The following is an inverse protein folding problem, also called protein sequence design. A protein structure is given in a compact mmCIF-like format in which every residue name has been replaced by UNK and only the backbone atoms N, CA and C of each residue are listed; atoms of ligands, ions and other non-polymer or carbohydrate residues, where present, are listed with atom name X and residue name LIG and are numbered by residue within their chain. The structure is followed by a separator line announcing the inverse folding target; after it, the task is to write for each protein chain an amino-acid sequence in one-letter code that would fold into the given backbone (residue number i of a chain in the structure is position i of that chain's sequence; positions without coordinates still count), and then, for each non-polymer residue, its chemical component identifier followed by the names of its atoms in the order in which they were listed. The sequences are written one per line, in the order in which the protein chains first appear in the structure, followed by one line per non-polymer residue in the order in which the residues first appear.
data_IF_081997541838
#
_entry.id   IF_081997541838
#
_cell.length_a   1.000
_cell.length_b   1.000
_cell.length_c   1.000
_cell.angle_alpha   90.00
_cell.angle_beta   90.00
_cell.angle_gamma   90.00
#
_symmetry.space_group_name_H-M   'P 1'
#
loop_
_entity.id
_entity.type
_entity.pdbx_description
1 polymer ?
#
# COMPACT_ATOMS: atom_id res chain seq x y z
N UNK A 1 -46.41 -15.77 48.92
CA UNK A 1 -46.17 -14.81 47.78
C UNK A 1 -44.64 -14.34 47.23
N UNK A 2 -44.32 -15.34 46.33
CA UNK A 2 -42.50 -14.95 45.48
C UNK A 2 -42.54 -13.93 44.74
N UNK A 3 -41.84 -13.03 44.73
CA UNK A 3 -41.98 -11.71 43.74
C UNK A 3 -40.64 -12.62 42.96
N UNK A 4 -41.05 -13.05 42.05
CA UNK A 4 -39.73 -13.43 41.03
C UNK A 4 -39.37 -11.73 40.44
N UNK A 5 -37.92 -11.27 40.18
CA UNK A 5 -37.47 -9.94 40.11
C UNK A 5 -36.82 -10.25 38.73
N UNK A 6 -37.37 -10.24 37.11
CA UNK A 6 -36.93 -10.18 36.31
C UNK A 6 -35.72 -9.01 35.71
N UNK A 7 -34.49 -9.55 36.02
CA UNK A 7 -33.54 -8.96 35.73
C UNK A 7 -32.95 -8.85 34.18
N UNK A 8 -33.62 -7.46 33.44
CA UNK A 8 -33.63 -7.60 31.94
C UNK A 8 -31.66 -7.35 32.02
N UNK A 9 -31.16 -8.32 31.21
CA UNK A 9 -29.74 -7.93 31.16
C UNK A 9 -29.55 -7.21 29.19
N UNK A 10 -29.72 -5.99 29.82
CA UNK A 10 -29.16 -5.20 28.08
C UNK A 10 -27.77 -5.20 28.25
N UNK A 11 -27.64 -6.45 26.79
CA UNK A 11 -26.21 -6.48 25.99
C UNK A 11 -26.26 -5.36 24.85
N UNK A 12 -24.89 -4.60 25.59
CA UNK A 12 -24.61 -3.64 24.32
C UNK A 12 -24.55 -3.60 22.69
N UNK A 13 -25.49 -3.40 22.21
CA UNK A 13 -25.33 -3.55 20.48
C UNK A 13 -23.84 -2.37 20.31
N UNK A 14 -22.80 -3.57 20.18
CA UNK A 14 -21.71 -2.88 19.56
C UNK A 14 -22.15 -2.62 17.43
N UNK A 15 -22.42 -1.53 17.48
CA UNK A 15 -22.32 -0.78 16.29
C UNK A 15 -21.31 -1.22 15.72
N UNK A 16 -21.01 -2.18 14.91
CA UNK A 16 -19.50 -2.09 13.72
C UNK A 16 -19.40 -1.00 12.68
N UNK A 17 -19.36 -0.39 13.24
CA UNK A 17 -19.12 1.07 12.39
C UNK A 17 -18.14 0.67 11.09
N UNK A 18 -18.74 0.75 10.20
CA UNK A 18 -18.44 -0.30 8.91
C UNK A 18 -16.77 0.17 8.59
N UNK A 19 -15.80 -0.42 8.63
CA UNK A 19 -14.44 -0.39 8.19
C UNK A 19 -14.59 0.49 6.68
N UNK A 20 -14.26 1.75 6.93
CA UNK A 20 -14.15 2.61 5.69
C UNK A 20 -12.96 1.74 4.69
N UNK A 21 -12.62 1.08 3.42
CA UNK A 21 -11.89 0.76 2.90
C UNK A 21 -10.14 1.80 3.01
N UNK A 22 -9.35 1.19 3.29
CA UNK A 22 -8.06 1.51 3.80
C UNK A 22 -7.78 2.16 2.34
N UNK A 23 -8.24 2.03 1.06
CA UNK A 23 -7.76 2.15 0.15
C UNK A 23 -7.97 3.51 0.08
N UNK A 24 -9.13 4.13 0.07
CA UNK A 24 -10.09 4.95 0.14
C UNK A 24 -9.17 6.45 1.05
N UNK A 25 -8.42 5.94 2.09
CA UNK A 25 -8.15 6.54 3.18
C UNK A 25 -6.26 6.70 2.81
N UNK A 26 -5.73 6.07 1.72
CA UNK A 26 -4.69 6.60 1.80
C UNK A 26 -4.00 7.82 1.61
N UNK A 27 -2.49 8.28 1.58
CA UNK A 27 -2.00 9.37 1.52
C UNK A 27 -1.18 8.56 -0.22
N UNK A 28 -0.45 9.85 -0.94
CA UNK A 28 0.17 9.85 -1.99
C UNK A 28 1.16 9.20 -1.66
N UNK A 29 2.40 8.46 -2.06
CA UNK A 29 3.60 7.55 -1.97
C UNK A 29 4.90 8.58 -2.17
N UNK A 30 4.68 9.21 -2.68
CA UNK A 30 5.69 10.99 -3.20
C UNK A 30 4.48 11.55 -2.80
N UNK A 31 5.48 12.58 -1.61
CA UNK A 31 5.21 14.08 -1.49
C UNK A 31 5.10 14.89 -2.49
N UNK A 32 4.01 15.96 -2.55
CA UNK A 32 3.74 16.78 -3.72
C UNK A 32 4.08 16.10 -5.03
N UNK A 33 3.36 15.16 -4.98
CA UNK A 33 3.06 13.76 -6.69
C UNK A 33 1.90 14.96 -7.38
N UNK A 34 2.09 15.52 -8.50
CA UNK A 34 1.21 16.08 -9.16
C UNK A 34 -0.30 14.98 -9.82
N UNK A 35 -1.21 15.52 -9.99
CA UNK A 35 -2.01 14.82 -11.10
C UNK A 35 -1.82 14.57 -12.22
N UNK A 36 -1.44 15.34 -12.49
CA UNK A 36 -0.39 15.53 -14.55
C UNK A 36 0.52 14.36 -14.48
N UNK A 37 1.38 13.68 -13.49
CA UNK A 37 2.38 13.03 -12.87
C UNK A 37 1.84 11.52 -12.99
N UNK A 38 0.70 11.67 -12.75
CA UNK A 38 -0.20 9.54 -12.81
C UNK A 38 -0.65 9.54 -13.74
N UNK A 39 -0.25 8.58 -14.32
CA UNK A 39 -0.98 7.85 -15.46
C UNK A 39 -1.86 6.57 -15.18
N UNK A 40 -2.72 6.01 -15.63
CA UNK A 40 -3.48 4.86 -15.16
C UNK A 40 -2.42 3.76 -16.30
N UNK A 41 -1.73 3.04 -15.74
CA UNK A 41 -1.02 1.82 -16.19
C UNK A 41 -1.61 0.32 -16.32
N UNK A 42 -2.47 0.21 -15.32
CA UNK A 42 -2.76 -0.74 -14.27
C UNK A 42 -2.99 -2.15 -15.62
N UNK A 43 -3.71 -1.69 -16.71
CA UNK A 43 -3.84 -2.30 -17.67
C UNK A 43 -3.02 -2.80 -18.85
N UNK A 44 -2.13 -2.02 -18.54
CA UNK A 44 -0.81 -1.94 -19.48
C UNK A 44 -0.52 -3.57 -19.78
N UNK A 45 0.17 -3.95 -20.84
CA UNK A 45 0.76 -5.21 -21.22
C UNK A 45 2.45 -5.08 -21.22
N UNK A 46 3.27 -5.43 -20.31
CA UNK A 46 4.60 -5.93 -20.58
C UNK A 46 5.13 -7.11 -20.66
N UNK A 47 5.60 -7.53 -21.77
CA UNK A 47 5.94 -8.85 -21.65
C UNK A 47 5.34 -10.28 -21.56
N UNK A 48 3.96 -9.90 -22.00
CA UNK A 48 3.10 -10.60 -22.43
C UNK A 48 1.99 -11.03 -20.97
N UNK A 49 2.41 -9.91 -19.99
CA UNK A 49 1.44 -10.25 -18.81
C UNK A 49 0.77 -8.57 -18.08
N UNK A 50 -0.01 -8.93 -17.73
CA UNK A 50 -0.93 -7.13 -17.04
C UNK A 50 0.40 -6.62 -16.00
N UNK A 51 0.63 -5.06 -16.07
CA UNK A 51 1.17 -4.64 -15.66
C UNK A 51 0.86 -4.46 -13.71
N UNK A 52 -0.89 -4.44 -13.66
CA UNK A 52 -1.36 -4.49 -12.41
C UNK A 52 -0.74 -3.69 -11.35
N UNK A 53 -0.06 -2.41 -11.84
CA UNK A 53 0.15 -1.36 -10.76
C UNK A 53 0.20 -0.13 -11.39
N UNK A 54 0.74 0.97 -10.84
CA UNK A 54 1.11 2.20 -11.91
C UNK A 54 2.67 2.61 -11.37
N UNK A 55 3.11 3.02 -12.27
CA UNK A 55 4.65 3.28 -12.51
C UNK A 55 4.18 4.69 -12.25
N UNK A 56 5.35 5.38 -11.49
CA UNK A 56 5.47 7.20 -10.99
C UNK A 56 6.12 7.09 -11.12
N UNK A 57 6.71 8.30 -12.30
CA UNK A 57 8.10 8.53 -12.68
C UNK A 57 8.98 9.51 -11.55
N UNK A 58 9.97 9.35 -11.13
CA UNK A 58 10.58 10.07 -10.11
C UNK A 58 12.16 10.02 -10.28
N UNK A 59 12.92 11.50 -9.26
CA UNK A 59 14.44 11.23 -9.76
C UNK A 59 14.85 9.84 -8.64
N UNK A 60 15.61 9.90 -8.56
CA UNK A 60 16.50 8.47 -8.05
C UNK A 60 16.47 8.80 -6.65
N UNK A 61 16.60 8.56 -5.66
CA UNK A 61 16.84 9.28 -4.50
C UNK A 61 15.33 9.75 -3.49
N UNK A 62 14.28 10.13 -4.43
CA UNK A 62 13.03 10.47 -3.92
C UNK A 62 12.41 9.31 -2.96
N UNK A 63 12.18 10.44 -1.63
CA UNK A 63 11.67 9.32 -0.76
C UNK A 63 10.64 8.98 -1.07
N UNK A 64 10.09 7.61 -0.67
CA UNK A 64 9.03 6.59 -0.69
C UNK A 64 8.04 6.79 0.75
N UNK A 65 7.19 7.20 0.84
CA UNK A 65 6.04 7.12 1.69
C UNK A 65 5.25 5.86 2.29
N UNK A 66 5.07 5.68 3.31
CA UNK A 66 3.61 4.37 3.45
C UNK A 66 2.66 5.15 3.43
N UNK A 67 1.65 4.81 2.44
CA UNK A 67 0.88 5.31 2.44
C UNK A 67 -0.40 5.44 3.14
N UNK A 68 -0.85 4.35 4.01
CA UNK A 68 -1.77 4.10 4.99
C UNK A 68 -0.70 3.58 6.40
N UNK A 69 -1.18 3.66 7.47
CA UNK A 69 -0.76 3.12 8.84
C UNK A 69 -0.92 1.49 8.74
N UNK A 70 0.51 0.72 9.19
CA UNK A 70 0.40 -0.84 9.04
C UNK A 70 1.57 -1.27 9.54
N UNK A 71 2.16 -2.10 9.23
CA UNK A 71 2.85 -3.41 9.02
C UNK A 71 3.84 -3.92 7.82
N UNK A 72 5.09 -3.76 8.16
CA UNK A 72 6.22 -3.86 6.82
C UNK A 72 6.48 -5.67 7.30
N UNK A 73 5.83 -6.25 6.18
CA UNK A 73 5.42 -8.08 6.27
C UNK A 73 6.38 -7.94 5.35
N UNK A 74 7.16 -8.01 4.24
CA UNK A 74 8.53 -8.56 3.78
C UNK A 74 9.29 -7.48 2.86
N UNK A 75 10.45 -7.51 3.26
CA UNK A 75 11.46 -6.91 2.69
C UNK A 75 12.05 -7.80 1.58
N UNK A 76 11.87 -7.66 0.18
CA UNK A 76 12.60 -9.01 -0.68
C UNK A 76 13.35 -8.05 -1.56
N UNK A 77 14.09 -8.56 -2.24
CA UNK A 77 14.78 -8.58 -3.34
C UNK A 77 14.55 -9.24 -4.03
N UNK A 78 13.76 -9.42 -5.32
CA UNK A 78 13.75 -10.10 -6.52
C UNK A 78 14.28 -9.76 -8.23
N UNK A 79 14.58 -10.56 -9.17
CA UNK A 79 15.33 -10.57 -9.97
C UNK A 79 14.01 -9.23 -10.76
N UNK A 80 12.79 -9.26 -10.72
CA UNK A 80 11.48 -8.46 -11.60
C UNK A 80 11.73 -7.00 -10.86
N UNK A 81 11.39 -7.36 -9.51
CA UNK A 81 11.33 -5.91 -8.61
C UNK A 81 12.13 -5.32 -8.06
N UNK A 82 13.23 -5.65 -7.97
CA UNK A 82 14.96 -5.26 -7.07
C UNK A 82 14.72 -4.68 -6.16
N UNK A 83 14.65 -4.11 -4.97
CA UNK A 83 14.45 -3.97 -3.67
C UNK A 83 12.72 -3.40 -3.55
N UNK A 84 12.04 -4.16 -2.78
CA UNK A 84 10.72 -4.03 -2.93
C UNK A 84 10.43 -4.51 -1.14
N UNK A 85 9.38 -3.15 -1.24
CA UNK A 85 8.18 -3.29 0.55
C UNK A 85 6.92 -3.99 0.30
N UNK A 86 6.61 -5.09 1.04
CA UNK A 86 5.03 -5.74 1.41
C UNK A 86 4.90 -4.42 2.78
N UNK A 87 3.84 -4.15 2.61
CA UNK A 87 3.29 -3.22 3.90
C UNK A 87 1.70 -3.91 3.97
N UNK A 88 1.57 -4.39 4.56
CA UNK A 88 -0.05 -4.79 5.10
C UNK A 88 -0.55 -3.66 5.71
N UNK A 89 -1.88 -3.10 5.52
CA UNK A 89 -2.75 -2.30 6.20
C UNK A 89 -3.34 -2.70 7.87
N UNK A 90 -3.65 -2.18 8.45
CA UNK A 90 -3.82 -2.22 10.21
C UNK A 90 -4.55 -3.73 9.92
N UNK A 91 -5.83 -3.56 9.13
CA UNK A 91 -6.64 -4.80 9.12
C UNK A 91 -5.85 -6.06 8.73
N UNK A 92 -4.72 -6.04 7.33
CA UNK A 92 -4.44 -7.10 6.92
C UNK A 92 -5.44 -7.47 6.01
N UNK A 93 -6.19 -6.81 5.25
CA UNK A 93 -6.60 -6.74 3.94
C UNK A 93 -6.65 -6.28 2.63
N UNK A 94 -5.04 -5.73 2.80
CA UNK A 94 -4.92 -5.18 1.41
C UNK A 94 -3.44 -5.00 1.93
N UNK A 95 -2.55 -5.43 0.89
CA UNK A 95 -0.67 -5.36 0.56
C UNK A 95 -0.24 -4.75 -0.05
N UNK A 96 0.18 -3.68 0.37
CA UNK A 96 0.71 -2.05 -0.62
C UNK A 96 2.19 -2.80 -0.83
N UNK A 97 2.93 -2.13 -2.32
CA UNK A 97 3.68 -2.81 -3.06
C UNK A 97 4.55 -2.32 -3.31
N UNK A 98 5.75 -1.44 -3.00
CA UNK A 98 6.27 -0.74 -3.43
C UNK A 98 7.87 -1.70 -3.98
N UNK A 99 8.33 -1.03 -5.48
CA UNK A 99 9.26 -1.96 -6.06
C UNK A 99 9.99 -1.00 -7.00
N UNK A 100 11.18 -1.33 -7.06
CA UNK A 100 12.44 -0.57 -7.88
C UNK A 100 13.18 0.35 -7.12
N UNK A 101 13.12 0.31 -5.59
CA UNK A 101 13.65 1.28 -4.64
C UNK A 101 15.31 1.03 -4.76
N UNK A 102 15.53 2.20 -4.43
CA UNK A 102 16.89 2.39 -4.40
C UNK A 102 17.42 2.01 -3.13
N UNK A 103 17.16 2.20 -2.25
CA UNK A 103 17.08 1.29 -0.94
C UNK A 103 15.47 1.68 0.03
N UNK A 104 15.84 1.04 1.42
CA UNK A 104 15.20 1.07 2.87
C UNK A 104 15.74 2.03 3.42
N UNK A 105 14.75 2.73 4.54
CA UNK A 105 15.09 4.01 5.13
C UNK A 105 15.48 3.04 6.05
N UNK A 106 16.71 3.47 6.85
CA UNK A 106 17.28 3.15 7.66
C UNK A 106 16.58 2.63 8.87
N UNK A 107 17.11 1.65 9.23
CA UNK A 107 16.59 0.83 10.49
C UNK A 107 14.96 0.16 10.19
N UNK A 108 14.65 0.49 8.82
CA UNK A 108 13.44 -0.60 8.37
C UNK A 108 13.94 -1.81 8.68
N UNK A 109 12.73 -2.65 8.82
CA UNK A 109 12.65 -3.75 9.43
C UNK A 109 11.35 -4.33 9.27
N UNK A 110 11.25 -6.33 8.70
CA UNK A 110 9.66 -7.13 9.06
C UNK A 110 9.46 -6.89 10.21
N UNK A 111 8.06 -6.97 10.41
CA UNK A 111 7.17 -6.48 11.16
C UNK A 111 7.72 -5.30 12.11
N UNK A 112 8.08 -4.29 11.71
CA UNK A 112 8.34 -2.94 12.04
C UNK A 112 6.40 -2.42 11.50
N UNK A 113 6.00 -1.82 12.70
CA UNK A 113 4.84 -0.57 12.47
C UNK A 113 5.26 0.42 11.96
N UNK A 114 4.37 0.77 11.24
CA UNK A 114 4.64 1.97 10.39
C UNK A 114 3.50 3.28 10.56
N UNK A 115 3.83 4.61 10.41
CA UNK A 115 2.28 5.25 10.40
C UNK A 115 2.13 5.89 9.22
N UNK A 116 1.07 6.30 8.60
CA UNK A 116 0.90 6.58 7.20
C UNK A 116 1.67 7.99 6.69
N UNK A 117 2.31 8.22 6.03
CA UNK A 117 3.76 9.11 5.48
C UNK A 117 4.93 9.34 6.04
N UNK A 118 5.41 8.09 7.10
CA UNK A 118 6.68 7.65 7.33
C UNK A 118 7.91 7.33 5.87
N UNK A 119 8.48 7.70 5.79
CA UNK A 119 9.57 7.70 4.79
C UNK A 119 10.22 5.96 5.11
N UNK A 120 9.77 5.11 4.36
CA UNK A 120 9.96 3.80 4.30
C UNK A 120 11.43 3.16 3.05
N UNK A 121 11.55 3.97 2.21
CA UNK A 121 12.55 4.04 1.33
C UNK A 121 12.42 4.87 0.45
N UNK A 122 13.21 4.88 -0.81
CA UNK A 122 13.95 5.77 -1.89
C UNK A 122 13.27 5.14 -3.30
N UNK A 123 13.03 6.13 -4.15
CA UNK A 123 12.73 5.68 -5.78
C UNK A 123 14.41 4.92 -5.82
N UNK A 124 14.12 3.81 -6.69
CA UNK A 124 15.58 3.89 -7.87
C UNK A 124 15.07 3.21 -8.96
N UNK A 125 15.71 2.66 -9.55
CA UNK A 125 15.66 1.52 -10.57
C UNK A 125 16.25 0.20 -10.69
N UNK A 126 16.18 -0.84 -9.35
CA UNK A 126 16.44 -1.89 -9.27
C UNK A 126 15.77 -2.59 -9.85
N UNK A 127 16.03 -4.02 -9.91
CA UNK A 127 15.21 -4.86 -10.86
C UNK A 127 15.19 -4.85 -11.89
N UNK A 128 14.72 -4.85 -12.54
CA UNK A 128 14.18 -5.06 -14.24
C UNK A 128 14.13 -3.70 -15.20
N UNK A 129 13.87 -2.96 -13.78
CA UNK A 129 13.46 -0.96 -14.29
C UNK A 129 15.00 -0.42 -15.18
N UNK A 130 14.64 0.67 -15.95
CA UNK A 130 15.81 0.43 -16.56
C UNK A 130 16.38 2.15 -15.90
N UNK A 131 17.90 1.92 -15.71
CA UNK A 131 18.74 2.66 -15.32
C UNK A 131 18.48 3.88 -15.41
N UNK A 132 17.66 4.59 -16.46
CA UNK A 132 17.45 6.07 -17.58
C UNK A 132 16.33 6.76 -16.99
N UNK A 133 15.31 5.43 -16.62
CA UNK A 133 14.00 5.91 -16.12
C UNK A 133 13.31 5.29 -14.63
N UNK A 134 14.31 6.05 -13.37
CA UNK A 134 14.08 5.62 -12.18
C UNK A 134 12.20 5.86 -12.32
N UNK A 135 11.47 4.95 -11.60
CA UNK A 135 9.88 5.06 -10.85
C UNK A 135 9.99 4.35 -9.90
N UNK A 136 8.38 4.76 -9.13
CA UNK A 136 8.19 3.98 -7.87
C UNK A 136 7.31 2.97 -9.01
N UNK A 137 7.49 2.14 -9.14
CA UNK A 137 6.36 0.65 -9.35
C UNK A 137 5.35 0.75 -7.72
N UNK A 138 4.46 1.10 -8.27
CA UNK A 138 3.05 0.88 -7.17
C UNK A 138 2.04 -0.44 -7.26
N UNK A 139 2.06 -1.29 -6.58
CA UNK A 139 0.67 -1.82 -6.51
C UNK A 139 -0.23 -2.14 -5.19
N UNK A 140 -1.45 -3.03 -5.33
CA UNK A 140 -2.40 -2.96 -4.15
C UNK A 140 -2.46 -3.98 -4.47
N UNK A 141 -2.34 -4.76 -3.74
CA UNK A 141 -3.22 -6.28 -3.85
C UNK A 141 -4.37 -6.45 -2.40
N UNK A 142 -5.60 -7.25 -2.79
CA UNK A 142 -6.70 -7.88 -1.46
C UNK A 142 -6.25 -8.94 -1.75
N UNK A 143 -5.52 -9.34 0.01
CA UNK A 143 -5.17 -10.51 0.80
C UNK A 143 -6.25 -11.57 0.73
N UNK A 144 -6.22 -13.20 0.39
CA UNK A 144 -7.09 -13.91 1.20
C UNK A 144 -6.87 -13.91 2.09
N UNK A 145 -7.82 -15.09 2.71
CA UNK A 145 -7.32 -15.59 4.39
C UNK A 145 -6.27 -15.40 4.91
N UNK A 146 -5.40 -16.35 4.03
CA UNK A 146 -3.99 -16.56 4.56
C UNK A 146 -3.13 -15.48 4.67
N UNK A 147 -3.86 -14.63 4.09
CA UNK A 147 -2.96 -13.01 4.59
C UNK A 147 -1.18 -13.25 4.02
N UNK A 148 -0.97 -14.34 2.29
CA UNK A 148 0.11 -14.41 2.14
C UNK A 148 0.44 -13.24 1.52
N UNK A 149 1.96 -12.82 1.65
CA UNK A 149 2.57 -11.48 1.16
C UNK A 149 2.33 -11.40 -0.24
N UNK A 150 2.77 -12.69 -0.24
CA UNK A 150 2.92 -13.17 -2.13
C UNK A 150 2.07 -13.32 -2.77
N UNK A 151 0.95 -13.55 -2.52
CA UNK A 151 -0.69 -13.75 -2.84
C UNK A 151 -1.59 -12.89 -2.63
N UNK A 152 -2.00 -11.92 -3.37
CA UNK A 152 -3.36 -11.48 -3.51
C UNK A 152 -3.82 -11.08 -5.16
N UNK A 153 -4.98 -10.92 -4.42
CA UNK A 153 -6.06 -10.04 -6.37
C UNK A 153 -5.68 -8.44 -6.41
N UNK A 154 -4.85 -8.00 -7.39
CA UNK A 154 -4.73 -7.16 -7.89
C UNK A 154 -5.57 -6.36 -7.58
N UNK A 155 -5.51 -4.67 -7.27
CA UNK A 155 -6.17 -3.83 -7.43
C UNK A 155 -6.03 -2.60 -7.97
N UNK A 156 -6.66 -2.02 -8.73
CA UNK A 156 -6.03 -1.06 -9.64
C UNK A 156 -5.71 0.25 -8.74
N UNK A 157 -4.52 0.53 -8.07
CA UNK A 157 -4.48 1.92 -7.22
C UNK A 157 -4.51 3.27 -7.84
N UNK A 158 -4.83 3.56 -8.75
CA UNK A 158 -5.02 4.75 -9.88
C UNK A 158 -6.42 5.41 -9.12
N UNK A 159 -7.45 5.11 -9.35
CA UNK A 159 -8.38 5.84 -8.11
C UNK A 159 -8.14 6.42 -7.51
N UNK A 160 -7.90 6.03 -5.95
CA UNK A 160 -7.34 5.88 -5.11
C UNK A 160 -6.12 6.78 -4.60
N UNK A 161 -5.30 6.55 -5.80
CA UNK A 161 -4.08 7.73 -5.87
C UNK A 161 -4.26 9.11 -6.39
N UNK A 162 -5.08 9.55 -7.02
CA UNK A 162 -5.88 10.57 -7.62
C UNK A 162 -6.86 11.40 -6.45
N UNK A 163 -7.53 10.15 -5.47
CA UNK A 163 -8.58 11.18 -4.47
C UNK A 163 -7.08 11.30 -3.75
N UNK A 164 -6.28 10.57 -3.43
CA UNK A 164 -5.30 10.76 -2.05
C UNK A 164 -4.52 12.29 -2.57
N UNK A 165 -3.78 12.77 -4.00
CA UNK A 165 -3.68 13.38 -4.48
C UNK A 165 -4.26 14.82 -4.22
N UNK A 166 -5.59 14.68 -4.82
CA UNK A 166 -6.55 15.61 -4.50
C UNK A 166 -7.26 16.11 -3.02
N UNK A 167 -6.99 15.62 -1.78
CA UNK A 167 -6.74 15.43 -0.36
C UNK A 167 -5.45 16.10 0.17
N UNK A 168 -4.23 16.22 -0.79
CA UNK A 168 -2.77 16.47 -0.11
C UNK A 168 -2.62 17.53 -0.23
N UNK A 169 -3.55 18.63 -1.29
CA UNK A 169 -4.15 19.90 -1.96
C UNK A 169 -4.71 20.67 -1.00
#
# INVERSE_FOLDING_TARGET
MRLCVCIAVLFPVFLAVGSTSSILEMTPPIRGLALADLRDTFEEVHNGHRHEAIDIPEPRGTPVHAVVSGTIRKLFLSKPGGNTIYQFDEMGVYCYYYAHLDGYVEGLREEMRVERGDIIGFVGSTGNADARTPHLHFAIFELGPERLWWKGKAVNPYPGLVDAVKRAK
#
